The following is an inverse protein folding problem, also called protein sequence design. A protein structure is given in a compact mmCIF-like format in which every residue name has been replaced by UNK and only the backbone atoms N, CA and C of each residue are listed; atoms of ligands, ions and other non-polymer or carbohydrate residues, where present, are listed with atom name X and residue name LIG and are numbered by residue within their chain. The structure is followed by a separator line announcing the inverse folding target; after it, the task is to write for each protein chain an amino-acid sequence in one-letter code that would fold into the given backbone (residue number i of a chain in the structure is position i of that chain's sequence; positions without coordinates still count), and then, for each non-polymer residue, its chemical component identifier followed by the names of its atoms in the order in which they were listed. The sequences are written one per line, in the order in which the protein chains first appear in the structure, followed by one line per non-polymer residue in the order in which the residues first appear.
data_IF_439040845394
#
_entry.id   IF_439040845394
#
_cell.length_a   1.000
_cell.length_b   1.000
_cell.length_c   1.000
_cell.angle_alpha   90.00
_cell.angle_beta   90.00
_cell.angle_gamma   90.00
#
_symmetry.space_group_name_H-M   'P 1'
#
loop_
_entity.id
_entity.type
_entity.pdbx_description
1 polymer ?
#
# COMPACT_ATOMS: atom_id res chain seq x y z
N UNK A 1 8.30 24.11 -11.19
CA UNK A 1 6.19 24.19 -11.15
C UNK A 1 6.00 23.82 -12.23
N UNK A 2 4.86 22.91 -12.37
CA UNK A 2 4.22 22.58 -13.24
C UNK A 2 3.15 23.87 -13.98
N UNK A 3 3.06 23.95 -15.43
CA UNK A 3 2.20 24.95 -15.82
C UNK A 3 0.68 24.37 -15.90
N UNK A 4 -0.36 25.51 -16.02
CA UNK A 4 -1.95 25.06 -16.56
C UNK A 4 -2.02 24.30 -17.47
N UNK A 5 -1.50 24.22 -18.20
CA UNK A 5 -1.59 22.83 -18.78
C UNK A 5 -1.37 21.50 -18.38
N UNK A 6 -0.18 21.38 -17.87
CA UNK A 6 0.25 20.10 -17.03
C UNK A 6 -0.48 19.69 -16.20
N UNK A 7 -1.43 20.31 -15.91
CA UNK A 7 -2.33 20.16 -14.32
C UNK A 7 -3.60 19.70 -15.37
N UNK A 8 -4.22 20.28 -16.49
CA UNK A 8 -5.38 19.72 -16.65
C UNK A 8 -5.04 18.52 -17.28
N UNK A 9 -3.95 18.06 -17.96
CA UNK A 9 -3.57 16.87 -18.69
C UNK A 9 -3.62 15.77 -17.37
N UNK A 10 -2.65 16.06 -16.25
CA UNK A 10 -3.24 15.44 -15.21
C UNK A 10 -4.33 14.45 -14.72
N UNK A 11 -5.29 16.07 -14.60
CA UNK A 11 -7.03 15.82 -14.40
C UNK A 11 -7.75 14.52 -15.69
N UNK A 12 -6.90 14.32 -16.19
CA UNK A 12 -7.51 13.77 -17.67
C UNK A 12 -6.72 12.28 -17.39
N UNK A 13 -5.61 11.90 -16.62
CA UNK A 13 -5.19 10.27 -16.28
C UNK A 13 -6.12 9.59 -15.83
N UNK A 14 -6.47 9.99 -14.63
CA UNK A 14 -7.53 9.32 -13.72
C UNK A 14 -8.58 8.52 -14.80
N UNK A 15 -9.20 9.38 -15.85
CA UNK A 15 -10.23 8.99 -16.63
C UNK A 15 -9.77 7.71 -17.51
N UNK A 16 -8.40 7.89 -18.22
CA UNK A 16 -8.21 7.01 -18.95
C UNK A 16 -7.19 5.75 -18.39
N UNK A 17 -7.04 5.26 -17.13
CA UNK A 17 -6.76 4.08 -17.00
C UNK A 17 -7.67 3.28 -15.97
N UNK A 18 -7.93 2.38 -16.78
CA UNK A 18 -8.76 1.38 -16.09
C UNK A 18 -9.20 0.09 -16.61
N UNK A 19 -8.04 0.26 -17.73
CA UNK A 19 -8.08 -1.17 -18.91
C UNK A 19 -6.76 -1.49 -19.46
N UNK A 20 -6.67 -2.64 -19.60
CA UNK A 20 -5.46 -3.48 -20.35
C UNK A 20 -4.28 -2.40 -21.69
N UNK A 21 -4.41 -1.68 -22.35
CA UNK A 21 -4.20 -0.51 -23.21
C UNK A 21 -3.45 0.60 -22.41
N UNK A 22 -2.05 0.87 -22.03
CA UNK A 22 -1.27 1.64 -22.58
C UNK A 22 -1.33 2.15 -23.98
N UNK A 23 -2.37 2.41 -24.99
CA UNK A 23 -2.39 2.01 -26.38
C UNK A 23 -1.36 1.88 -26.80
N UNK A 24 -0.95 0.96 -27.75
CA UNK A 24 0.44 1.07 -28.70
C UNK A 24 0.40 1.91 -29.75
N UNK A 25 1.24 1.96 -29.91
CA UNK A 25 2.00 3.23 -30.46
C UNK A 25 0.48 3.09 -31.91
N UNK A 26 0.11 4.17 -32.38
CA UNK A 26 -0.40 4.45 -33.38
C UNK A 26 0.03 4.50 -34.52
N UNK A 27 0.82 3.82 -35.50
CA UNK A 27 1.66 3.75 -36.68
C UNK A 27 1.27 5.36 -37.64
N UNK A 28 2.11 6.02 -37.20
CA UNK A 28 1.93 7.45 -38.20
C UNK A 28 1.66 8.77 -36.85
N UNK A 29 1.68 8.63 -35.82
CA UNK A 29 1.23 9.49 -34.88
C UNK A 29 2.20 9.33 -33.41
N UNK A 30 2.54 10.90 -33.15
CA UNK A 30 3.74 10.81 -31.80
C UNK A 30 3.24 9.75 -30.77
N UNK A 31 4.02 9.40 -29.70
CA UNK A 31 2.78 8.96 -28.90
C UNK A 31 2.34 8.99 -27.84
N UNK A 32 1.37 9.31 -27.47
CA UNK A 32 0.35 10.17 -26.40
C UNK A 32 1.46 9.75 -25.40
N UNK A 33 1.98 11.03 -24.48
CA UNK A 33 2.04 11.20 -23.11
C UNK A 33 1.62 10.24 -22.38
N UNK A 34 1.98 9.09 -21.64
CA UNK A 34 1.37 8.56 -20.74
C UNK A 34 1.65 9.26 -19.45
N UNK A 35 1.23 10.18 -18.95
CA UNK A 35 2.08 10.75 -17.69
C UNK A 35 1.83 9.78 -16.34
N UNK A 36 1.12 8.69 -16.41
CA UNK A 36 0.94 7.66 -15.20
C UNK A 36 2.30 7.31 -15.14
N UNK A 37 3.40 6.77 -16.44
CA UNK A 37 4.46 6.66 -16.39
C UNK A 37 5.72 7.59 -15.24
N UNK A 38 5.52 8.63 -14.87
CA UNK A 38 6.31 9.99 -14.39
C UNK A 38 6.21 9.17 -12.81
N UNK A 39 7.52 9.40 -12.28
CA UNK A 39 7.77 8.92 -11.38
C UNK A 39 7.37 9.18 -9.67
N UNK A 40 6.41 10.16 -10.12
CA UNK A 40 5.58 11.34 -9.07
C UNK A 40 4.07 10.38 -8.81
N UNK A 41 3.88 9.82 -10.03
CA UNK A 41 2.54 9.38 -9.53
C UNK A 41 2.84 7.60 -9.22
N UNK A 42 3.74 7.01 -9.94
CA UNK A 42 4.33 5.76 -9.81
C UNK A 42 6.05 5.35 -9.09
N UNK A 43 6.06 4.75 -8.25
CA UNK A 43 7.93 4.59 -7.51
C UNK A 43 7.92 3.65 -9.30
N UNK A 44 9.28 3.79 -9.52
CA UNK A 44 9.70 3.38 -10.33
C UNK A 44 9.46 1.63 -9.72
N UNK A 45 8.97 0.82 -11.11
CA UNK A 45 8.34 -0.65 -10.32
C UNK A 45 9.59 -0.87 -10.88
N UNK A 46 10.64 -1.78 -10.83
CA UNK A 46 11.09 -2.96 -10.84
C UNK A 46 10.42 -3.85 -11.33
N UNK A 47 10.00 -4.50 -12.78
CA UNK A 47 8.90 -5.04 -13.09
C UNK A 47 8.65 -6.44 -12.82
N UNK A 48 8.31 -7.06 -11.86
CA UNK A 48 7.87 -8.54 -11.70
C UNK A 48 6.33 -8.30 -10.64
N UNK A 49 5.45 -7.31 -10.40
CA UNK A 49 4.35 -7.91 -9.95
C UNK A 49 3.04 -7.48 -10.73
N UNK A 50 2.31 -8.05 -11.14
CA UNK A 50 1.27 -7.78 -11.92
C UNK A 50 0.09 -7.40 -11.16
N UNK A 51 -0.39 -5.72 -11.60
CA UNK A 51 -1.07 -4.71 -10.61
C UNK A 51 -2.33 -5.08 -10.93
N UNK A 52 -2.88 -6.30 -10.19
CA UNK A 52 -4.47 -5.86 -9.75
C UNK A 52 -4.79 -5.17 -8.95
N UNK A 53 -6.10 -4.96 -8.62
CA UNK A 53 -5.95 -3.49 -7.78
C UNK A 53 -6.16 -3.63 -6.14
N UNK A 54 -5.48 -4.90 -5.61
CA UNK A 54 -4.62 -4.59 -4.50
C UNK A 54 -3.43 -4.47 -4.37
N UNK A 55 -2.91 -4.09 -5.99
CA UNK A 55 -1.46 -3.36 -5.44
C UNK A 55 -0.98 -2.32 -5.27
N UNK A 56 -1.99 -1.63 -5.21
CA UNK A 56 -1.67 0.25 -4.62
C UNK A 56 -2.06 0.17 -3.01
N UNK A 57 -2.91 -0.82 -2.17
CA UNK A 57 -2.52 -0.89 -1.43
C UNK A 57 -1.74 -1.54 -0.71
N UNK A 58 -1.20 -2.71 -0.93
CA UNK A 58 0.40 -3.62 -0.76
C UNK A 58 1.13 -2.64 -0.90
N UNK A 59 1.18 -1.64 -1.76
CA UNK A 59 2.52 -0.66 -1.83
C UNK A 59 2.06 0.46 -0.65
N UNK A 60 1.20 1.00 -0.90
CA UNK A 60 0.32 1.69 0.06
C UNK A 60 0.87 1.77 1.61
N UNK A 61 0.16 0.06 2.12
CA UNK A 61 0.89 -0.26 3.59
C UNK A 61 2.22 -0.77 3.47
N UNK A 62 3.06 -0.93 2.34
CA UNK A 62 4.06 -1.22 2.35
C UNK A 62 5.71 0.05 2.79
N UNK A 63 4.99 1.16 2.08
CA UNK A 63 5.15 2.75 2.13
C UNK A 63 4.75 3.08 3.60
N UNK A 64 3.55 2.86 3.97
CA UNK A 64 3.62 3.30 5.53
C UNK A 64 5.09 2.61 6.54
N UNK A 65 5.11 1.56 6.17
CA UNK A 65 5.76 0.57 7.24
C UNK A 65 7.01 1.32 6.87
N UNK A 66 8.19 1.17 6.01
CA UNK A 66 8.90 1.90 5.58
C UNK A 66 9.01 2.86 6.17
N UNK A 67 8.48 3.96 5.89
CA UNK A 67 8.75 5.71 6.32
C UNK A 67 8.17 5.35 7.73
N UNK A 68 7.60 4.44 8.48
CA UNK A 68 7.42 4.40 10.02
C UNK A 68 8.55 4.16 10.73
N UNK A 69 9.38 2.73 9.96
CA UNK A 69 10.69 2.59 10.78
C UNK A 69 11.44 3.62 10.24
N UNK A 70 11.88 4.22 9.33
CA UNK A 70 12.64 5.51 9.11
C UNK A 70 12.68 6.98 10.31
N UNK A 71 11.49 6.99 10.31
CA UNK A 71 11.40 7.94 11.30
C UNK A 71 11.69 7.99 12.06
N UNK A 72 11.36 6.96 13.14
CA UNK A 72 12.08 6.18 14.65
C UNK A 72 13.47 6.10 14.05
N UNK A 73 14.53 5.40 13.13
CA UNK A 73 16.04 5.58 13.04
C UNK A 73 16.22 7.26 13.16
N UNK A 74 15.81 8.38 12.51
CA UNK A 74 15.77 9.24 12.79
C UNK A 74 16.14 10.37 13.85
N UNK A 75 15.07 9.54 14.75
CA UNK A 75 14.33 10.54 15.81
C UNK A 75 15.37 10.30 17.08
N UNK A 76 17.00 9.00 17.06
CA UNK A 76 17.54 8.94 18.32
C UNK A 76 18.96 8.59 18.05
N UNK A 77 19.63 9.82 18.10
CA UNK A 77 21.06 9.40 18.16
C UNK A 77 21.11 9.12 19.50
N UNK A 78 22.33 7.94 19.46
CA UNK A 78 22.32 7.86 21.33
C UNK A 78 22.11 6.51 21.56
N UNK A 79 20.74 6.36 21.37
CA UNK A 79 20.38 4.63 22.11
C UNK A 79 20.04 3.88 21.03
N UNK A 80 20.50 2.56 21.36
CA UNK A 80 19.42 1.47 20.47
C UNK A 80 18.28 1.39 20.32
N UNK A 81 17.95 1.61 19.05
CA UNK A 81 16.48 2.05 18.51
C UNK A 81 15.77 0.48 18.89
N UNK A 82 14.85 -0.02 19.97
CA UNK A 82 13.72 -0.62 20.25
C UNK A 82 12.30 -0.45 19.56
N UNK A 83 12.26 -0.99 18.33
CA UNK A 83 11.19 -1.45 17.51
C UNK A 83 9.98 -1.31 18.63
N UNK A 84 8.94 -0.07 19.22
CA UNK A 84 8.43 -0.18 20.13
C UNK A 84 6.45 -0.98 19.22
N UNK A 85 6.72 -0.21 17.96
CA UNK A 85 5.34 -0.47 17.13
C UNK A 85 5.33 -2.11 16.55
N UNK A 86 3.98 -2.44 16.64
CA UNK A 86 3.85 -3.87 16.41
C UNK A 86 2.00 -3.30 15.48
N UNK A 87 2.19 -4.29 14.77
CA UNK A 87 1.09 -4.09 14.00
C UNK A 87 0.45 -5.87 13.63
N UNK A 88 -0.78 -5.71 13.35
CA UNK A 88 -1.35 -6.88 12.78
C UNK A 88 -2.41 -6.83 11.99
N UNK A 89 -2.32 -7.67 10.83
CA UNK A 89 -3.24 -7.38 9.79
C UNK A 89 -4.14 -8.50 9.83
N UNK A 90 -5.38 -7.88 9.15
CA UNK A 90 -6.89 -8.36 9.22
C UNK A 90 -7.36 -8.35 7.81
N UNK A 91 -7.80 -9.09 7.36
CA UNK A 91 -8.83 -9.27 5.73
C UNK A 91 -9.98 -9.02 6.27
N UNK A 92 -11.15 -9.07 5.57
CA UNK A 92 -12.27 -8.95 5.69
C UNK A 92 -13.20 -9.23 4.56
N UNK A 93 -14.16 -10.03 4.20
CA UNK A 93 -14.88 -10.29 3.05
C UNK A 93 -16.32 -10.32 3.76
N UNK A 94 -17.06 -11.55 3.21
CA UNK A 94 -18.23 -11.92 4.57
C UNK A 94 -17.77 -12.20 5.85
N UNK A 95 -16.34 -12.60 6.34
CA UNK A 95 -15.74 -12.98 7.66
C UNK A 95 -14.48 -12.30 7.28
N UNK A 96 -14.33 -12.72 8.59
CA UNK A 96 -12.65 -12.25 9.05
C UNK A 96 -11.68 -13.50 9.44
N UNK A 97 -10.77 -13.45 8.28
CA UNK A 97 -9.27 -13.72 8.42
C UNK A 97 -8.01 -12.44 9.11
N UNK A 98 -7.41 -13.31 10.54
CA UNK A 98 -6.29 -12.44 11.04
C UNK A 98 -5.43 -12.82 10.16
N UNK A 99 -4.35 -12.38 9.84
CA UNK A 99 -2.85 -12.90 8.94
C UNK A 99 -1.99 -13.51 9.69
N UNK A 100 -1.55 -12.06 10.66
CA UNK A 100 -1.06 -12.09 11.46
C UNK A 100 -1.15 -11.55 12.55
N UNK A 101 -1.14 -11.15 13.67
CA UNK A 101 -1.12 -10.91 14.95
C UNK A 101 0.11 -9.70 15.31
N UNK A 102 0.09 -8.83 16.24
CA UNK A 102 1.13 -8.31 17.11
C UNK A 102 2.80 -8.77 16.58
N UNK A 103 3.07 -8.46 15.55
CA UNK A 103 4.25 -8.82 14.43
C UNK A 103 5.47 -7.32 14.79
N UNK A 104 6.02 -7.38 14.93
CA UNK A 104 7.16 -5.93 14.89
C UNK A 104 7.41 -5.44 13.15
N UNK A 105 7.48 -4.27 13.02
CA UNK A 105 7.66 -3.61 11.98
C UNK A 105 9.28 -3.75 11.44
N UNK A 106 10.04 -4.87 12.35
CA UNK A 106 11.43 -4.86 11.50
C UNK A 106 11.66 -5.47 10.36
N UNK A 107 11.55 -6.46 9.88
CA UNK A 107 11.10 -7.55 9.01
C UNK A 107 9.91 -6.94 8.08
N UNK A 108 9.82 -5.90 7.22
CA UNK A 108 8.88 -5.41 6.10
C UNK A 108 8.32 -6.00 5.28
N UNK A 109 9.71 -6.86 4.61
CA UNK A 109 9.41 -7.16 3.31
C UNK A 109 9.14 -8.92 3.83
N UNK A 110 8.93 -9.23 4.80
CA UNK A 110 8.50 -10.62 5.15
C UNK A 110 6.70 -10.03 5.64
N UNK A 111 6.27 -9.40 6.20
CA UNK A 111 4.95 -8.77 6.62
C UNK A 111 4.32 -8.55 4.83
N UNK A 112 5.25 -7.83 3.78
CA UNK A 112 4.67 -7.57 2.18
C UNK A 112 4.21 -8.99 2.06
N UNK A 113 5.14 -10.12 2.01
CA UNK A 113 5.05 -11.30 1.63
C UNK A 113 4.03 -11.96 2.14
N UNK A 114 3.61 -11.70 3.36
CA UNK A 114 2.55 -12.56 4.20
C UNK A 114 0.87 -12.16 3.36
N UNK A 115 1.40 -10.65 3.11
CA UNK A 115 -0.20 -9.57 2.65
C UNK A 115 -0.18 -10.56 1.13
N UNK A 116 0.69 -11.02 0.33
CA UNK A 116 0.36 -10.89 -1.27
C UNK A 116 -0.02 -12.79 -1.07
N UNK A 117 0.04 -13.37 -0.03
CA UNK A 117 -0.75 -14.68 -0.14
C UNK A 117 -2.21 -14.86 -0.05
N UNK A 118 -3.12 -13.39 -0.29
CA UNK A 118 -4.35 -13.54 0.04
C UNK A 118 -4.64 -12.55 -1.47
N UNK A 119 -5.31 -13.19 -1.91
CA UNK A 119 -6.52 -12.51 -2.97
C UNK A 119 -7.77 -11.86 -2.43
N UNK A 120 -7.73 -10.57 -2.98
CA UNK A 120 -9.28 -10.07 -2.59
C UNK A 120 -10.74 -10.76 -3.49
N UNK A 121 -11.80 -10.84 -2.49
CA UNK A 121 -12.93 -11.69 -3.16
C UNK A 121 -14.02 -12.07 -1.70
N UNK A 122 -14.97 -12.03 -2.95
CA UNK A 122 -16.37 -11.82 -1.60
C UNK A 122 -16.97 -10.51 -1.72
N UNK A 123 -18.07 -10.67 -0.56
CA UNK A 123 -18.49 -9.42 -0.56
C UNK A 123 -17.52 -8.94 0.79
N UNK A 124 -18.55 -7.52 1.64
CA UNK A 124 -18.14 -6.88 2.42
C UNK A 124 -18.21 -6.49 3.95
N UNK A 125 -18.15 -7.24 5.08
CA UNK A 125 -18.91 -6.84 6.23
C UNK A 125 -17.71 -5.72 7.56
N UNK A 126 -18.03 -4.88 7.15
CA UNK A 126 -17.30 -4.08 8.09
C UNK A 126 -17.30 -4.16 9.03
N UNK A 127 -18.77 -4.73 9.61
CA UNK A 127 -18.93 -4.85 11.38
C UNK A 127 -18.53 -5.66 11.66
N UNK A 128 -17.93 -6.93 10.91
CA UNK A 128 -17.25 -8.12 11.66
C UNK A 128 -15.48 -7.72 11.43
N UNK A 129 -14.97 -6.89 10.22
CA UNK A 129 -14.01 -6.76 10.31
C UNK A 129 -13.30 -5.22 11.31
N UNK A 130 -13.98 -4.65 11.87
CA UNK A 130 -13.68 -3.94 12.86
C UNK A 130 -13.82 -4.42 14.08
N UNK A 131 -14.95 -5.07 14.16
CA UNK A 131 -14.95 -5.86 15.95
C UNK A 131 -13.77 -7.34 16.15
N UNK A 132 -13.54 -7.04 14.74
CA UNK A 132 -12.36 -8.37 15.28
C UNK A 132 -10.60 -7.43 15.41
N UNK A 133 -10.55 -6.29 14.38
CA UNK A 133 -9.45 -4.77 14.69
C UNK A 133 -10.23 -5.09 16.76
N UNK A 134 -10.95 -4.62 16.77
CA UNK A 134 -11.29 -3.96 18.08
C UNK A 134 -10.76 -5.14 19.27
N UNK A 135 -10.70 -6.49 18.76
CA UNK A 135 -10.41 -7.37 19.45
C UNK A 135 -9.18 -7.62 19.68
N UNK A 136 -8.67 -7.57 18.58
CA UNK A 136 -6.78 -7.60 18.40
C UNK A 136 -6.01 -5.98 19.68
N UNK A 137 -6.77 -4.62 19.18
CA UNK A 137 -6.19 -4.18 19.84
C UNK A 137 -6.78 -4.29 21.67
N UNK A 138 -7.53 -4.66 21.58
CA UNK A 138 -7.88 -4.79 23.17
C UNK A 138 -6.64 -5.78 23.92
N UNK A 139 -6.36 -7.11 23.29
CA UNK A 139 -6.01 -7.71 23.51
C UNK A 139 -3.93 -7.95 23.56
N UNK A 140 -3.66 -6.43 22.41
CA UNK A 140 -2.03 -6.38 22.49
C UNK A 140 -2.05 -5.25 23.11
N UNK A 141 -2.96 -4.14 23.39
CA UNK A 141 -2.75 -3.19 23.97
C UNK A 141 -2.00 -3.93 25.64
N UNK A 142 -0.60 -2.92 25.69
CA UNK A 142 0.27 -2.63 27.19
C UNK A 142 -0.45 -2.15 27.89
N UNK A 143 -1.41 -2.72 28.82
CA UNK A 143 -2.04 -2.08 30.01
C UNK A 143 -1.42 -1.13 31.05
N UNK A 144 0.05 -1.26 30.80
CA UNK A 144 0.69 -0.24 31.83
C UNK A 144 1.52 0.73 31.35
N UNK A 145 0.72 1.24 29.82
CA UNK A 145 0.54 2.76 29.22
C UNK A 145 -0.74 3.13 28.86
#
# INVERSE_FOLDING_TARGET
PYSTNDREEFKKCDHECIDEKHHNKVEGKNPVKSYCTQKIFHSSLDHNYNTTPDGAVMEAVFTFIETRKKSRKSTQVGQMAIDRDTVSLILFNENTTVAFENRTLTNSEELLREMMKYTAGGGTNFAKGIKEATKLIKTHRDPSK
#
